data_IF_979960422103
#
_entry.id   IF_979960422103
#
_cell.length_a   1.000
_cell.length_b   1.000
_cell.length_c   1.000
_cell.angle_alpha   90.00
_cell.angle_beta   90.00
_cell.angle_gamma   90.00
#
_symmetry.space_group_name_H-M   'P 1'
#
loop_
_entity.id
_entity.type
_entity.pdbx_description
1 polymer ?
#
# COMPACT_ATOMS: atom_id res chain seq x y z
N UNK A 1 -6.07 7.84 -12.45
CA UNK A 1 -6.23 6.70 -11.88
C UNK A 1 -5.06 5.88 -12.18
N UNK A 2 -4.91 4.60 -12.04
CA UNK A 2 -4.29 3.64 -11.90
C UNK A 2 -4.53 2.72 -13.38
N UNK A 3 -6.00 3.07 -13.95
CA UNK A 3 -6.12 2.93 -15.07
C UNK A 3 -5.39 3.27 -16.13
N UNK A 4 -4.91 4.55 -16.00
CA UNK A 4 -4.08 5.30 -16.98
C UNK A 4 -2.76 4.81 -17.08
N UNK A 5 -1.74 3.80 -16.38
CA UNK A 5 -0.91 3.18 -16.18
C UNK A 5 -1.20 2.20 -16.72
N UNK A 6 -0.83 1.51 -18.10
CA UNK A 6 -0.99 0.24 -18.23
C UNK A 6 0.04 -1.04 -17.92
N UNK A 7 0.70 -0.60 -17.67
CA UNK A 7 1.98 -1.46 -17.17
C UNK A 7 1.42 -2.01 -15.56
N UNK A 8 0.98 -0.99 -15.14
CA UNK A 8 0.96 -1.40 -13.50
C UNK A 8 -0.51 -2.44 -13.51
N UNK A 9 -1.08 -2.78 -14.54
CA UNK A 9 -2.58 -3.12 -13.97
C UNK A 9 -2.87 -4.00 -15.26
N UNK A 10 -3.01 -4.88 -15.06
CA UNK A 10 -3.54 -5.93 -16.29
C UNK A 10 -5.14 -7.11 -15.50
N UNK A 11 -5.41 -7.95 -16.45
CA UNK A 11 -6.86 -9.27 -16.21
C UNK A 11 -6.39 -10.32 -16.24
N UNK A 12 -6.32 -11.50 -15.62
CA UNK A 12 -6.28 -12.15 -15.64
C UNK A 12 -6.94 -13.34 -16.00
N UNK A 13 -7.29 -13.68 -16.95
CA UNK A 13 -8.84 -14.50 -17.43
C UNK A 13 -8.85 -15.40 -17.10
N UNK A 14 -7.95 -16.39 -16.77
CA UNK A 14 -7.91 -17.96 -16.35
C UNK A 14 -8.61 -17.70 -15.13
N UNK A 15 -8.30 -16.92 -13.95
CA UNK A 15 -8.08 -16.28 -12.36
C UNK A 15 -9.51 -15.81 -12.11
N UNK A 16 -10.01 -14.83 -13.34
CA UNK A 16 -11.02 -13.77 -12.77
C UNK A 16 -10.28 -12.22 -12.03
N UNK A 17 -9.56 -12.14 -11.95
CA UNK A 17 -8.71 -11.33 -10.86
C UNK A 17 -8.42 -9.76 -12.01
N UNK A 18 -8.59 -8.84 -11.32
CA UNK A 18 -7.78 -7.69 -11.50
C UNK A 18 -6.43 -7.68 -10.98
N UNK A 19 -5.31 -7.45 -12.11
CA UNK A 19 -3.84 -7.78 -10.93
C UNK A 19 -3.14 -6.66 -11.40
N UNK A 20 -2.15 -6.24 -10.36
CA UNK A 20 -1.75 -4.87 -9.98
C UNK A 20 0.04 -5.91 -10.39
N UNK A 21 0.76 -5.11 -10.93
CA UNK A 21 1.73 -5.40 -10.61
C UNK A 21 3.00 -4.41 -9.88
N UNK A 22 3.50 -5.48 -9.13
CA UNK A 22 4.75 -5.72 -8.41
C UNK A 22 5.99 -4.81 -8.83
N UNK A 23 6.64 -3.24 -8.86
CA UNK A 23 7.86 -2.60 -9.14
C UNK A 23 8.52 -2.64 -8.47
N UNK A 24 10.18 -2.80 -8.53
CA UNK A 24 11.09 -2.74 -7.67
C UNK A 24 12.32 -2.01 -8.48
N UNK A 25 12.66 -1.14 -8.49
CA UNK A 25 13.50 -0.24 -9.55
C UNK A 25 13.66 -0.24 -11.14
N UNK A 26 12.18 0.44 -11.06
CA UNK A 26 11.91 0.19 -12.72
C UNK A 26 11.60 -0.87 -13.12
N UNK A 27 11.75 -2.25 -12.63
CA UNK A 27 11.73 -3.89 -12.93
C UNK A 27 10.16 -4.23 -12.12
N UNK A 28 9.52 -5.31 -13.16
CA UNK A 28 8.71 -5.66 -12.34
C UNK A 28 9.02 -7.02 -11.86
N UNK A 29 8.87 -7.16 -10.20
CA UNK A 29 9.59 -8.33 -9.79
C UNK A 29 7.95 -9.38 -9.08
N UNK A 30 6.87 -8.98 -9.31
CA UNK A 30 6.20 -9.59 -8.96
C UNK A 30 4.26 -9.48 -9.18
N UNK A 31 3.64 -10.12 -8.73
CA UNK A 31 1.77 -9.27 -9.05
C UNK A 31 1.13 -9.80 -7.95
N UNK A 32 0.13 -9.00 -7.55
CA UNK A 32 -1.13 -9.27 -6.75
C UNK A 32 -2.33 -9.09 -7.87
N UNK A 33 -3.24 -10.21 -7.20
CA UNK A 33 -4.41 -10.27 -7.93
C UNK A 33 -6.07 -10.01 -7.13
N UNK A 34 -6.49 -9.35 -6.94
CA UNK A 34 -7.81 -8.92 -6.33
C UNK A 34 -9.18 -9.64 -7.19
N UNK A 35 -9.61 -10.53 -6.67
CA UNK A 35 -10.94 -11.21 -7.09
C UNK A 35 -11.87 -10.62 -7.65
N UNK A 36 -12.15 -10.67 -8.67
CA UNK A 36 -13.97 -9.57 -9.29
C UNK A 36 -14.97 -10.00 -8.56
N UNK A 37 -15.07 -11.56 -7.45
CA UNK A 37 -16.15 -12.33 -7.58
C UNK A 37 -16.29 -12.13 -6.31
N UNK A 38 -17.24 -11.88 -5.17
CA UNK A 38 -17.50 -11.62 -3.82
C UNK A 38 -17.14 -13.52 -3.34
N UNK A 39 -17.85 -13.71 -4.05
CA UNK A 39 -17.51 -16.05 -3.17
C UNK A 39 -16.20 -16.51 -3.71
N UNK A 40 -15.26 -16.17 -4.45
CA UNK A 40 -13.69 -16.42 -4.78
C UNK A 40 -12.77 -16.45 -3.87
N UNK A 41 -12.15 -16.73 -3.42
CA UNK A 41 -10.98 -17.28 -2.81
C UNK A 41 -10.12 -17.91 -3.15
N UNK A 42 -8.69 -17.15 -2.67
CA UNK A 42 -8.46 -15.91 -1.68
C UNK A 42 -8.93 -14.61 -2.73
N UNK A 43 -9.30 -13.38 -1.60
CA UNK A 43 -9.89 -12.31 -2.06
C UNK A 43 -8.65 -11.59 -2.77
N UNK A 44 -7.62 -11.56 -2.19
CA UNK A 44 -6.33 -11.26 -2.85
C UNK A 44 -5.40 -12.33 -3.02
N UNK A 45 -4.58 -12.48 -4.52
CA UNK A 45 -3.98 -13.71 -4.49
C UNK A 45 -2.47 -13.06 -5.05
N UNK A 46 -1.06 -13.68 -4.42
CA UNK A 46 -0.06 -12.88 -4.82
C UNK A 46 0.67 -14.39 -5.89
N UNK A 47 1.20 -13.92 -6.95
CA UNK A 47 1.80 -14.47 -7.82
C UNK A 47 3.61 -14.97 -8.10
N UNK A 48 4.07 -14.08 -6.62
CA UNK A 48 5.32 -14.27 -6.28
C UNK A 48 6.05 -14.70 -5.83
N UNK A 49 6.85 -14.59 -5.18
CA UNK A 49 7.43 -15.43 -3.31
C UNK A 49 7.12 -13.64 -1.99
N UNK A 50 7.03 -13.33 -2.57
CA UNK A 50 6.23 -12.30 -1.96
C UNK A 50 7.70 -11.25 -0.93
N UNK A 51 8.52 -10.74 -1.62
CA UNK A 51 10.24 -10.19 -1.34
C UNK A 51 10.07 -8.69 -1.44
N UNK A 52 8.82 -8.31 -2.38
CA UNK A 52 8.79 -6.76 -1.74
C UNK A 52 6.77 -6.55 -2.36
N UNK A 53 7.05 -5.36 -1.42
CA UNK A 53 5.28 -4.72 -1.15
C UNK A 53 5.05 -4.18 -2.77
N UNK A 54 3.62 -3.89 -3.23
CA UNK A 54 3.53 -3.05 -3.80
C UNK A 54 3.41 -2.06 -3.73
N UNK A 55 4.08 -0.74 -4.52
CA UNK A 55 4.40 0.53 -4.01
C UNK A 55 3.66 1.19 -5.51
N UNK A 56 3.19 2.33 -5.37
CA UNK A 56 2.69 3.11 -6.68
C UNK A 56 2.51 4.68 -6.07
N UNK A 57 3.28 5.70 -6.77
CA UNK A 57 2.87 7.00 -7.04
C UNK A 57 4.54 7.60 -6.83
N UNK A 58 4.54 8.70 -5.91
CA UNK A 58 6.12 9.30 -6.07
C UNK A 58 6.63 10.01 -4.52
N UNK A 59 8.04 10.67 -4.26
CA UNK A 59 8.09 11.03 -3.09
C UNK A 59 8.66 10.85 -1.89
N UNK A 60 9.22 11.65 -0.90
CA UNK A 60 9.84 10.77 -0.35
C UNK A 60 8.70 10.49 1.23
N UNK A 61 7.54 10.78 0.99
CA UNK A 61 6.69 10.52 1.87
C UNK A 61 5.85 9.22 1.92
N UNK A 62 6.06 7.71 2.30
CA UNK A 62 5.58 6.76 2.09
C UNK A 62 4.05 6.33 3.29
N UNK A 63 3.00 6.03 2.46
CA UNK A 63 1.66 5.68 3.16
C UNK A 63 1.73 4.04 3.18
N UNK A 64 2.01 3.03 4.64
CA UNK A 64 2.10 2.35 4.04
C UNK A 64 0.08 1.38 4.80
N UNK A 65 0.03 0.68 3.82
CA UNK A 65 -1.29 -0.07 3.56
C UNK A 65 -1.97 -1.35 3.71
N UNK A 66 -2.58 -1.69 4.03
CA UNK A 66 -2.74 -3.20 3.23
C UNK A 66 -2.75 -3.93 2.33
N UNK A 67 -3.28 -3.51 1.68
CA UNK A 67 -3.62 -3.87 -0.17
C UNK A 67 -3.85 -2.77 -1.28
N UNK A 68 -3.62 -3.01 -2.49
CA UNK A 68 -2.95 -1.87 -3.49
C UNK A 68 -4.27 -1.41 -3.85
N UNK A 69 -5.38 -1.33 -3.54
CA UNK A 69 -6.37 -0.24 -3.62
C UNK A 69 -6.42 0.81 -3.28
N UNK A 70 -5.95 0.72 -1.60
CA UNK A 70 -5.33 1.72 -0.88
C UNK A 70 -4.29 2.48 -0.85
N UNK A 71 -3.12 1.54 -1.78
CA UNK A 71 -2.14 2.47 -1.80
C UNK A 71 -2.35 3.46 -3.37
N UNK A 72 -3.31 3.05 -4.43
CA UNK A 72 -3.81 3.62 -5.37
C UNK A 72 -4.54 5.26 -4.75
N UNK A 73 -4.76 4.67 -4.10
CA UNK A 73 -5.90 6.03 -3.57
C UNK A 73 -4.95 7.20 -2.98
N UNK A 74 -3.99 6.93 -2.37
CA UNK A 74 -2.93 7.71 -1.62
C UNK A 74 -1.63 8.50 -2.78
N UNK A 75 -1.60 7.26 -4.28
CA UNK A 75 -0.51 7.73 -5.25
C UNK A 75 -0.68 8.96 -5.76
N UNK A 76 -1.84 10.22 -5.79
CA UNK A 76 -1.74 11.12 -6.18
C UNK A 76 -0.80 11.99 -5.49
N UNK A 77 -0.76 12.09 -4.70
CA UNK A 77 0.15 12.70 -3.54
C UNK A 77 1.40 12.42 -2.85
N UNK A 78 1.51 11.34 -2.79
CA UNK A 78 2.76 10.44 -2.11
C UNK A 78 3.03 9.15 -2.33
N UNK A 79 3.60 8.58 -2.04
CA UNK A 79 3.91 7.00 -2.25
C UNK A 79 2.96 5.83 -1.24
N UNK A 80 2.21 5.12 -2.30
CA UNK A 80 1.04 3.92 -1.35
C UNK A 80 2.08 3.13 -1.29
N UNK A 81 2.13 2.45 -0.15
CA UNK A 81 2.88 1.19 -0.33
C UNK A 81 1.88 -0.10 0.78
N UNK A 82 1.60 -0.86 -0.12
CA UNK A 82 0.56 -2.19 0.21
C UNK A 82 1.40 -3.39 0.78
N UNK A 83 1.66 -3.39 2.18
CA UNK A 83 2.20 -4.67 2.57
C UNK A 83 1.46 -6.17 1.76
N UNK A 84 0.32 -6.07 1.30
CA UNK A 84 -0.39 -7.14 1.07
C UNK A 84 -0.83 -8.57 2.07
N UNK A 85 -1.11 -7.57 3.23
CA UNK A 85 -1.54 -8.13 4.46
C UNK A 85 -0.86 -6.62 5.99
N UNK A 86 -1.08 -7.43 7.28
CA UNK A 86 -0.51 -6.51 8.12
C UNK A 86 0.80 -6.48 8.67
N UNK A 87 1.64 -7.80 8.04
CA UNK A 87 2.75 -7.79 8.43
C UNK A 87 3.99 -7.57 7.84
N UNK A 88 4.91 -7.05 8.78
CA UNK A 88 6.03 -6.52 7.51
C UNK A 88 6.85 -6.95 7.96
N UNK A 89 7.57 -7.76 6.33
CA UNK A 89 8.45 -8.43 6.32
C UNK A 89 9.95 -8.03 5.98
N UNK A 90 10.63 -8.24 6.91
CA UNK A 90 12.11 -8.16 6.67
C UNK A 90 12.65 -7.38 5.76
N UNK A 91 12.47 -8.43 4.63
CA UNK A 91 12.73 -7.75 3.28
C UNK A 91 12.18 -6.38 2.78
N UNK A 92 10.97 -6.19 3.56
CA UNK A 92 10.63 -4.54 3.62
C UNK A 92 11.00 -3.90 3.96
N UNK A 93 12.10 -4.18 4.82
CA UNK A 93 12.31 -2.76 6.09
C UNK A 93 13.50 -2.44 5.37
N UNK A 94 14.37 -2.86 4.05
CA UNK A 94 15.36 -2.20 3.70
C UNK A 94 14.92 -1.44 2.55
N UNK A 95 13.89 -1.54 1.78
CA UNK A 95 12.80 -0.76 1.03
C UNK A 95 12.10 0.52 1.50
N UNK A 96 11.64 0.28 2.57
CA UNK A 96 11.04 1.52 3.62
C UNK A 96 11.89 2.35 4.36
N UNK A 97 13.23 2.19 4.72
CA UNK A 97 13.95 2.89 5.73
C UNK A 97 14.21 4.08 4.81
N UNK A 98 14.05 4.05 3.21
CA UNK A 98 14.66 4.68 2.84
C UNK A 98 13.91 5.82 2.24
N UNK A 99 12.83 6.06 2.65
CA UNK A 99 11.67 7.27 3.49
C UNK A 99 11.97 8.14 4.19
N UNK A 100 11.48 9.45 3.61
CA UNK A 100 12.33 10.48 4.83
C UNK A 100 11.06 10.05 6.17
N UNK A 101 9.94 9.79 5.44
CA UNK A 101 8.69 9.85 6.50
C UNK A 101 7.37 8.79 5.97
N UNK A 102 7.25 8.04 7.10
CA UNK A 102 6.04 6.93 6.98
C UNK A 102 5.25 7.18 7.95
N UNK A 103 4.07 6.82 7.21
CA UNK A 103 2.43 7.28 7.63
C UNK A 103 2.04 5.91 8.03
N UNK A 104 2.03 4.96 8.95
CA UNK A 104 1.09 3.64 8.98
C UNK A 104 -0.45 3.85 9.18
N UNK A 105 -1.02 3.49 8.11
CA UNK A 105 -2.71 4.02 7.67
C UNK A 105 -3.53 2.36 7.34
N UNK A 106 -3.07 1.67 8.62
CA UNK A 106 -3.81 0.00 8.45
C UNK A 106 -5.27 0.24 8.36
N UNK A 107 -6.07 -0.40 8.08
CA UNK A 107 -7.48 -0.62 8.72
C UNK A 107 -7.94 -0.79 9.85
N UNK A 108 -8.72 0.21 10.62
CA UNK A 108 -9.33 -0.03 11.31
C UNK A 108 -8.94 -0.87 13.15
N UNK A 109 -9.02 -2.77 12.50
CA UNK A 109 -9.10 -3.70 13.06
C UNK A 109 -7.75 -3.66 13.51
N UNK A 110 -6.39 -3.84 13.09
CA UNK A 110 -4.86 -3.66 12.29
C UNK A 110 -4.14 -2.78 13.16
N UNK A 111 -4.56 -1.90 14.56
CA UNK A 111 -3.96 -1.19 15.00
C UNK A 111 -2.75 -1.61 15.87
N UNK A 112 -2.78 -2.81 16.57
CA UNK A 112 -1.96 -3.19 17.48
C UNK A 112 -0.87 -3.69 16.22
N UNK A 113 -0.86 -4.33 14.63
CA UNK A 113 -0.10 -4.09 14.03
C UNK A 113 0.54 -2.98 13.37
N UNK A 114 -0.34 -2.20 13.49
CA UNK A 114 0.07 -0.51 13.03
C UNK A 114 1.10 -0.07 14.06
N UNK A 115 1.23 -0.08 15.70
CA UNK A 115 2.25 0.05 16.81
C UNK A 115 3.42 -0.83 16.34
N UNK A 116 3.47 -2.47 16.29
CA UNK A 116 4.27 -2.76 15.89
C UNK A 116 5.11 -2.51 14.72
N UNK A 117 4.87 -2.08 13.22
CA UNK A 117 5.28 -1.69 12.66
C UNK A 117 5.84 0.08 12.79
N UNK A 118 5.46 0.21 13.56
CA UNK A 118 5.51 2.03 13.72
C UNK A 118 6.59 1.63 14.72
N UNK A 119 6.94 0.90 15.52
CA UNK A 119 8.06 0.61 16.63
C UNK A 119 9.38 0.13 15.71
N UNK A 120 9.09 -0.55 14.75
CA UNK A 120 10.65 -1.25 13.89
C UNK A 120 10.87 0.09 12.97
N UNK A 121 9.98 0.23 12.70
CA UNK A 121 10.29 1.48 11.34
C UNK A 121 10.57 3.12 11.97
N UNK A 122 10.60 3.45 13.26
CA UNK A 122 10.77 4.24 13.73
C UNK A 122 12.67 4.27 14.29
N UNK A 123 13.24 3.04 14.30
CA UNK A 123 14.88 3.12 14.33
C UNK A 123 15.32 3.72 13.02
N UNK A 124 14.95 3.58 11.99
CA UNK A 124 15.38 3.62 10.58
C UNK A 124 14.94 5.71 9.94
N UNK A 125 13.64 5.96 10.61
CA UNK A 125 13.17 6.89 9.54
C UNK A 125 12.25 7.69 10.67
N UNK A 126 11.52 8.67 10.34
CA UNK A 126 10.37 9.47 11.04
C UNK A 126 8.92 8.70 10.56
N UNK A 127 8.55 7.94 11.92
CA UNK A 127 7.59 6.86 11.43
C UNK A 127 6.33 7.58 12.15
N UNK A 128 5.35 7.49 11.60
CA UNK A 128 3.89 7.77 12.57
C UNK A 128 2.98 7.29 12.49
N UNK A 129 1.72 6.79 13.00
CA UNK A 129 0.47 6.27 12.85
C UNK A 129 -0.71 7.43 12.17
N UNK A 130 -1.38 7.01 11.66
CA UNK A 130 -2.61 7.43 10.99
C UNK A 130 -3.86 6.59 11.75
N UNK A 131 -4.63 7.31 12.78
CA UNK A 131 -6.04 6.57 13.06
C UNK A 131 -7.05 6.91 11.67
N UNK A 132 -7.12 6.07 10.70
CA UNK A 132 -8.26 6.16 10.01
C UNK A 132 -9.72 5.51 10.04
N UNK A 133 -10.54 6.41 9.82
CA UNK A 133 -12.19 5.90 10.24
C UNK A 133 -12.36 4.70 9.51
N UNK A 134 -11.85 4.90 8.19
CA UNK A 134 -12.64 3.67 7.14
C UNK A 134 -11.41 3.14 5.99
N UNK A 135 -11.47 2.07 5.19
CA UNK A 135 -10.51 1.54 4.27
C UNK A 135 -10.15 3.03 3.61
N UNK A 136 -8.96 3.30 3.10
CA UNK A 136 -8.49 4.65 2.08
C UNK A 136 -8.87 4.80 0.95
N UNK A 137 -9.16 3.30 0.41
CA UNK A 137 -9.77 3.33 -0.78
C UNK A 137 -11.41 3.60 -0.80
N UNK A 138 -12.24 4.34 -0.09
CA UNK A 138 -12.85 4.52 0.15
C UNK A 138 -13.41 5.97 0.07
N UNK A 139 -12.20 6.84 0.35
CA UNK A 139 -12.32 8.32 0.58
C UNK A 139 -12.28 9.07 -0.35
N UNK A 140 -12.29 10.23 -1.04
CA UNK A 140 -11.59 10.88 -1.82
C UNK A 140 -10.06 11.15 -1.79
N UNK A 141 -9.70 12.02 -2.68
CA UNK A 141 -8.20 12.22 -2.29
C UNK A 141 -8.31 13.34 -0.92
N UNK A 142 -9.10 14.38 -1.24
CA UNK A 142 -9.44 15.61 0.15
C UNK A 142 -9.16 14.81 1.24
N UNK A 143 -10.51 14.03 1.38
CA UNK A 143 -10.67 13.40 2.60
C UNK A 143 -9.54 12.08 3.05
N UNK A 144 -8.52 11.42 2.01
CA UNK A 144 -7.74 10.56 2.33
C UNK A 144 -6.62 11.61 3.10
N UNK A 145 -6.21 13.00 2.52
CA UNK A 145 -5.16 13.40 3.05
C UNK A 145 -5.40 13.99 4.07
N UNK A 146 -6.71 14.26 5.14
CA UNK A 146 -7.29 15.00 5.65
C UNK A 146 -7.13 13.68 7.39
N UNK A 147 -7.54 12.86 6.53
CA UNK A 147 -7.37 11.39 7.29
C UNK A 147 -5.50 10.83 7.68
N UNK A 148 -4.95 11.76 6.91
CA UNK A 148 -3.87 10.73 7.03
C UNK A 148 -3.12 11.97 7.64
N UNK A 149 -3.69 13.16 7.75
CA UNK A 149 -2.74 14.45 8.31
C UNK A 149 -1.95 15.04 7.62
N UNK A 150 -1.86 15.12 5.71
CA UNK A 150 -0.80 15.58 4.79
C UNK A 150 -1.68 16.91 4.24
N UNK A 151 -0.91 17.84 4.04
CA UNK A 151 -0.75 19.09 3.75
C UNK A 151 -2.26 20.30 4.56
N UNK A 152 -1.65 19.82 5.99
CA UNK A 152 -2.41 20.56 7.21
C UNK A 152 -1.19 21.49 7.64
N UNK A 153 -0.33 22.27 6.95
CA UNK A 153 0.54 22.54 7.78
C UNK A 153 0.18 24.38 7.00
N UNK A 154 -0.14 24.69 8.14
CA UNK A 154 -0.06 26.60 7.79
C UNK A 154 0.72 26.56 8.39
#
# INVERSE_FOLDING_TARGET
GYLQDKERFCYDIKRHRAVFTIMHEDEVVGAVGRSLNSYQKPKWYRYDNGLCPYMIGSGTTGVIVEDATSATTVAPFCTGIALLGTSLLESYVDILKQFDTLIVALDPDAYSKSFDIQKTMSVYTNCRIAMIRDDLKYFSKEQAMNELQIGNRI
#
